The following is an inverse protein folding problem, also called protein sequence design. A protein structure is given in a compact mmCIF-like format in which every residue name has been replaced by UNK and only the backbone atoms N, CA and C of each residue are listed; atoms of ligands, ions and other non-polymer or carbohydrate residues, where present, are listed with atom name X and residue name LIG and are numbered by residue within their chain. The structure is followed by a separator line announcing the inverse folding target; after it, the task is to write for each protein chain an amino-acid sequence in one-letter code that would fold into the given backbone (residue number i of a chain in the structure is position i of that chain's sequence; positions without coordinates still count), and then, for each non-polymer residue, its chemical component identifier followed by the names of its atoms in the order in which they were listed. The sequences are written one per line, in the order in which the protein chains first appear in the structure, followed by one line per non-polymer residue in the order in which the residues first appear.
data_IF_652216421818
#
_entry.id   IF_652216421818
#
_cell.length_a   1.000
_cell.length_b   1.000
_cell.length_c   1.000
_cell.angle_alpha   90.00
_cell.angle_beta   90.00
_cell.angle_gamma   90.00
#
_symmetry.space_group_name_H-M   'P 1'
#
loop_
_entity.id
_entity.type
_entity.pdbx_description
1 polymer ?
#
# COMPACT_ATOMS: atom_id res chain seq x y z
N UNK A 1 -38.03 18.65 -14.49
CA UNK A 1 -38.62 17.42 -13.76
C UNK A 1 -37.80 16.30 -14.28
N UNK A 2 -36.43 15.87 -13.56
CA UNK A 2 -36.14 14.38 -14.08
C UNK A 2 -36.38 13.34 -13.60
N UNK A 3 -36.01 12.47 -14.47
CA UNK A 3 -36.54 11.13 -13.92
C UNK A 3 -35.57 10.61 -12.98
N UNK A 4 -35.97 10.30 -11.70
CA UNK A 4 -35.19 9.65 -10.82
C UNK A 4 -35.30 7.63 -11.55
N UNK A 5 -34.21 7.64 -11.78
CA UNK A 5 -33.78 6.25 -12.31
C UNK A 5 -33.63 5.35 -11.02
N UNK A 6 -35.02 4.82 -10.84
CA UNK A 6 -35.63 3.41 -10.00
C UNK A 6 -34.10 2.68 -9.63
N UNK A 7 -33.05 2.58 -9.47
CA UNK A 7 -32.13 1.15 -9.22
C UNK A 7 -32.68 0.36 -8.24
N UNK A 8 -33.76 -0.14 -9.44
CA UNK A 8 -34.67 -0.91 -8.64
C UNK A 8 -33.66 -2.71 -8.09
N UNK A 9 -34.17 -3.59 -7.36
CA UNK A 9 -32.88 -4.59 -7.09
C UNK A 9 -33.63 -5.61 -7.11
N UNK A 10 -33.06 -5.95 -8.33
CA UNK A 10 -33.42 -7.04 -9.22
C UNK A 10 -34.24 -8.62 -7.78
N UNK A 11 -34.19 -8.46 -7.18
CA UNK A 11 -34.53 -9.52 -6.07
C UNK A 11 -34.73 -9.58 -4.83
N UNK A 12 -35.67 -10.13 -4.09
CA UNK A 12 -36.12 -9.64 -2.31
C UNK A 12 -34.65 -10.48 -1.74
N UNK A 13 -34.64 -9.93 -0.72
CA UNK A 13 -33.50 -10.57 -0.06
C UNK A 13 -34.12 -11.85 0.98
N UNK A 14 -33.54 -12.70 0.70
CA UNK A 14 -34.09 -14.26 1.62
C UNK A 14 -32.73 -14.52 2.79
N UNK A 15 -33.23 -15.27 4.04
CA UNK A 15 -32.78 -15.50 4.98
C UNK A 15 -31.83 -16.84 4.53
N UNK A 16 -30.54 -16.88 5.09
CA UNK A 16 -29.61 -17.75 4.68
C UNK A 16 -29.90 -18.89 5.96
N UNK A 17 -30.27 -20.28 5.48
CA UNK A 17 -29.95 -21.39 6.33
C UNK A 17 -28.36 -21.56 6.96
N UNK A 18 -28.21 -21.38 7.98
CA UNK A 18 -27.24 -21.38 8.90
C UNK A 18 -26.28 -22.64 8.62
N UNK A 19 -24.82 -22.74 9.24
CA UNK A 19 -23.58 -23.29 9.46
C UNK A 19 -23.11 -24.18 8.75
N UNK A 20 -24.09 -24.53 8.15
CA UNK A 20 -23.12 -26.06 6.89
C UNK A 20 -22.64 -25.46 5.43
N UNK A 21 -21.13 -25.53 5.76
CA UNK A 21 -20.27 -25.72 4.23
C UNK A 21 -20.16 -26.12 3.05
N UNK A 22 -20.64 -27.53 3.56
CA UNK A 22 -20.48 -28.80 2.68
C UNK A 22 -21.41 -29.75 3.78
N UNK A 23 -21.83 -30.95 3.18
CA UNK A 23 -22.52 -32.17 3.67
C UNK A 23 -21.06 -33.12 4.36
N UNK A 24 -19.82 -33.28 3.13
CA UNK A 24 -18.53 -33.61 3.49
C UNK A 24 -17.99 -32.66 4.18
N UNK A 25 -16.92 -33.35 5.53
CA UNK A 25 -16.59 -32.65 6.22
C UNK A 25 -15.27 -32.66 5.93
N UNK A 26 -14.83 -33.33 5.00
CA UNK A 26 -13.23 -33.16 4.07
C UNK A 26 -13.50 -31.69 3.37
N UNK A 27 -14.61 -31.54 2.48
CA UNK A 27 -14.82 -30.89 1.59
C UNK A 27 -15.27 -29.38 2.16
N UNK A 28 -16.15 -29.97 3.35
CA UNK A 28 -15.92 -28.44 4.52
C UNK A 28 -14.67 -27.66 4.94
N UNK A 29 -13.82 -28.49 5.23
CA UNK A 29 -12.40 -27.99 5.64
C UNK A 29 -11.44 -27.85 4.48
N UNK A 30 -11.93 -28.04 2.87
CA UNK A 30 -11.41 -27.24 1.70
C UNK A 30 -11.89 -25.95 1.56
N UNK A 31 -13.10 -25.54 1.98
CA UNK A 31 -13.98 -24.58 1.94
C UNK A 31 -13.60 -23.71 2.68
N UNK A 32 -13.11 -24.25 4.34
CA UNK A 32 -12.74 -22.75 5.12
C UNK A 32 -11.48 -22.25 4.36
N UNK A 33 -10.72 -23.32 4.22
CA UNK A 33 -9.50 -22.95 3.48
C UNK A 33 -9.24 -22.38 2.61
N UNK A 34 -10.33 -22.25 1.50
CA UNK A 34 -10.39 -21.12 0.61
C UNK A 34 -11.20 -19.89 1.18
N UNK A 35 -12.04 -19.77 1.91
CA UNK A 35 -12.56 -19.11 2.50
C UNK A 35 -11.39 -17.86 2.97
N UNK A 36 -10.93 -18.51 4.17
CA UNK A 36 -9.43 -17.74 4.51
C UNK A 36 -8.56 -16.88 3.70
N UNK A 37 -7.99 -17.60 2.51
CA UNK A 37 -7.44 -16.97 1.57
C UNK A 37 -8.60 -15.89 0.90
N UNK A 38 -9.62 -15.95 0.59
CA UNK A 38 -10.12 -15.26 -0.01
C UNK A 38 -10.54 -13.83 1.19
N UNK A 39 -10.81 -14.23 2.24
CA UNK A 39 -10.88 -13.21 3.38
C UNK A 39 -9.56 -12.15 3.40
N UNK A 40 -8.19 -12.79 3.14
CA UNK A 40 -6.95 -12.19 2.62
C UNK A 40 -6.65 -11.81 1.69
N UNK A 41 -7.59 -11.96 0.91
CA UNK A 41 -7.71 -11.39 -0.29
C UNK A 41 -8.44 -10.07 -0.57
N UNK A 42 -9.58 -9.88 0.47
CA UNK A 42 -10.49 -8.78 0.34
C UNK A 42 -9.74 -7.32 1.31
N UNK A 43 -10.41 -6.39 0.92
CA UNK A 43 -9.61 -5.40 2.41
C UNK A 43 -9.72 -5.20 3.35
N UNK A 44 -10.84 -6.12 4.16
CA UNK A 44 -10.43 -5.97 5.55
C UNK A 44 -11.39 -4.85 6.22
N UNK A 45 -11.85 -4.10 5.12
CA UNK A 45 -12.57 -2.65 6.28
C UNK A 45 -14.17 -2.89 6.73
N UNK A 46 -14.90 -4.28 6.57
CA UNK A 46 -15.92 -4.14 7.18
C UNK A 46 -17.36 -3.25 6.58
N UNK A 47 -17.06 -2.71 5.47
CA UNK A 47 -17.99 -1.09 5.48
C UNK A 47 -19.21 -1.61 4.78
N UNK A 48 -19.51 -2.45 4.55
CA UNK A 48 -20.96 -2.77 3.99
C UNK A 48 -21.41 -2.65 2.60
N UNK A 49 -20.20 -2.36 2.06
CA UNK A 49 -20.54 -1.45 0.68
C UNK A 49 -21.08 -2.11 -0.90
N UNK A 50 -20.33 -3.86 -0.49
CA UNK A 50 -20.65 -4.90 -1.26
C UNK A 50 -22.47 -5.47 -1.13
N UNK A 51 -22.91 -4.87 0.09
CA UNK A 51 -24.24 -5.24 0.43
C UNK A 51 -24.12 -6.77 1.43
N UNK A 52 -23.02 -6.89 1.76
CA UNK A 52 -22.30 -8.18 2.49
C UNK A 52 -21.68 -7.33 4.11
N UNK A 53 -21.97 -7.47 5.14
CA UNK A 53 -21.77 -6.95 6.27
C UNK A 53 -20.21 -7.05 7.02
N UNK A 54 -19.55 -8.28 6.53
CA UNK A 54 -17.76 -7.99 6.33
C UNK A 54 -17.13 -8.83 5.53
N UNK A 55 -16.14 -8.57 5.52
CA UNK A 55 -15.58 -9.23 4.56
C UNK A 55 -15.18 -10.59 4.75
N UNK A 56 -15.41 -11.13 5.96
CA UNK A 56 -15.60 -12.48 6.13
C UNK A 56 -16.83 -12.67 5.25
N UNK A 57 -18.10 -12.65 5.66
CA UNK A 57 -19.45 -12.75 4.68
C UNK A 57 -19.77 -12.62 3.58
N UNK A 58 -19.02 -11.54 2.76
CA UNK A 58 -18.59 -12.09 1.78
C UNK A 58 -17.48 -12.78 0.71
N UNK A 59 -16.59 -13.38 1.83
CA UNK A 59 -15.57 -14.49 1.28
C UNK A 59 -16.42 -15.71 1.59
N UNK A 60 -17.19 -15.85 2.38
CA UNK A 60 -18.04 -17.05 2.32
C UNK A 60 -19.14 -17.36 1.08
N UNK A 61 -19.56 -16.09 0.63
CA UNK A 61 -20.60 -16.20 -0.04
C UNK A 61 -19.89 -16.09 -1.92
N UNK A 62 -18.45 -15.96 -1.86
CA UNK A 62 -17.60 -16.13 -2.82
C UNK A 62 -17.55 -17.79 -2.90
N UNK A 63 -17.14 -18.51 -1.90
CA UNK A 63 -16.53 -19.84 -1.82
C UNK A 63 -18.31 -20.30 -1.84
N UNK A 64 -19.18 -20.27 -1.53
CA UNK A 64 -19.98 -20.61 -1.70
C UNK A 64 -20.85 -20.97 -2.95
N UNK A 65 -20.21 -20.16 -4.24
CA UNK A 65 -20.80 -19.15 -5.36
C UNK A 65 -22.63 -18.58 -5.32
N UNK A 66 -22.51 -17.98 -4.50
CA UNK A 66 -23.31 -16.88 -4.00
C UNK A 66 -23.10 -15.39 -4.53
N UNK A 67 -21.78 -14.91 -4.01
CA UNK A 67 -21.27 -14.00 -5.05
C UNK A 67 -20.05 -14.36 -5.85
N UNK A 68 -19.90 -13.01 -6.76
CA UNK A 68 -18.68 -12.75 -7.24
C UNK A 68 -18.04 -12.14 -6.62
N UNK A 69 -16.52 -12.11 -6.92
CA UNK A 69 -15.50 -11.20 -6.19
C UNK A 69 -15.30 -9.95 -6.50
N UNK A 70 -15.82 -9.84 -7.85
CA UNK A 70 -16.36 -7.98 -8.66
C UNK A 70 -17.49 -7.53 -7.45
N UNK A 71 -18.14 -8.29 -6.82
CA UNK A 71 -18.78 -7.43 -6.03
C UNK A 71 -18.66 -6.68 -5.02
N UNK A 72 -16.96 -6.43 -4.80
CA UNK A 72 -16.48 -5.95 -3.72
C UNK A 72 -16.23 -4.53 -4.80
N UNK A 73 -16.03 -3.29 -4.21
CA UNK A 73 -16.10 -2.27 -5.15
C UNK A 73 -14.93 -2.02 -5.24
N UNK A 74 -14.11 -2.43 -4.25
CA UNK A 74 -13.00 -2.41 -3.76
C UNK A 74 -11.91 -3.37 -4.15
N UNK A 75 -12.26 -4.41 -4.47
CA UNK A 75 -11.72 -5.65 -5.38
C UNK A 75 -11.89 -5.17 -6.82
N UNK A 76 -11.02 -5.11 -7.42
CA UNK A 76 -11.17 -5.20 -8.57
C UNK A 76 -11.01 -6.94 -9.38
N UNK A 77 -12.56 -6.50 -10.31
CA UNK A 77 -12.63 -7.85 -11.44
C UNK A 77 -11.03 -8.48 -11.96
N UNK A 78 -10.84 -9.72 -12.00
CA UNK A 78 -9.66 -10.73 -12.11
C UNK A 78 -9.49 -10.07 -13.95
N UNK A 79 -9.94 -9.08 -14.50
CA UNK A 79 -9.17 -9.27 -15.92
C UNK A 79 -8.27 -7.70 -16.21
N UNK A 80 -7.61 -7.31 -15.48
CA UNK A 80 -6.64 -7.31 -15.61
C UNK A 80 -5.25 -7.51 -14.62
N UNK A 81 -4.44 -8.07 -15.46
CA UNK A 81 -3.06 -8.42 -14.75
C UNK A 81 -2.30 -7.08 -14.73
N UNK A 82 -2.21 -6.45 -13.57
CA UNK A 82 -0.85 -5.82 -13.49
C UNK A 82 -1.68 -5.00 -12.05
N UNK A 83 -1.88 -6.08 -10.97
CA UNK A 83 -2.10 -5.22 -9.47
C UNK A 83 -1.38 -6.23 -8.57
N UNK A 84 0.02 -6.42 -8.94
CA UNK A 84 1.05 -7.05 -8.06
C UNK A 84 1.87 -6.44 -7.59
N UNK A 85 2.08 -5.82 -6.30
CA UNK A 85 3.38 -4.88 -5.63
C UNK A 85 4.53 -4.86 -6.52
N UNK A 86 4.51 -4.12 -7.31
CA UNK A 86 5.96 -4.42 -8.43
C UNK A 86 7.09 -3.81 -7.52
N UNK A 87 7.93 -3.88 -7.75
CA UNK A 87 9.35 -3.53 -7.05
C UNK A 87 10.20 -2.59 -7.80
N UNK A 88 9.94 -1.07 -7.11
CA UNK A 88 11.34 -0.44 -7.81
C UNK A 88 12.14 -0.01 -7.38
N UNK A 89 13.19 0.43 -8.26
CA UNK A 89 14.52 0.94 -7.59
C UNK A 89 13.98 2.19 -7.22
N UNK A 90 15.02 2.84 -6.13
CA UNK A 90 14.76 3.89 -5.22
C UNK A 90 15.06 5.06 -6.33
N UNK A 91 15.99 4.96 -6.84
CA UNK A 91 16.72 6.16 -7.67
C UNK A 91 15.89 5.99 -9.10
N UNK A 92 15.22 4.94 -9.46
CA UNK A 92 14.21 4.98 -10.95
C UNK A 92 13.24 5.66 -10.10
N UNK A 93 12.53 5.65 -9.37
CA UNK A 93 11.18 6.23 -8.60
C UNK A 93 11.30 7.31 -8.22
N UNK A 94 12.45 8.34 -7.98
CA UNK A 94 13.11 9.43 -7.83
C UNK A 94 13.14 10.06 -9.26
N UNK A 95 13.38 9.79 -10.20
CA UNK A 95 13.53 10.03 -11.62
C UNK A 95 12.06 10.11 -12.47
N UNK A 96 11.02 9.13 -12.26
CA UNK A 96 10.13 9.00 -12.65
C UNK A 96 8.85 10.08 -12.32
N UNK A 97 9.19 10.56 -10.81
CA UNK A 97 8.41 11.51 -10.20
C UNK A 97 9.03 12.91 -10.13
N UNK A 98 9.89 13.06 -10.80
CA UNK A 98 10.64 14.32 -10.64
C UNK A 98 11.03 14.85 -9.43
N UNK A 99 11.79 13.98 -8.56
CA UNK A 99 11.76 14.14 -6.83
C UNK A 99 13.12 15.41 -6.94
N UNK A 100 12.95 15.94 -6.42
CA UNK A 100 14.57 17.10 -5.68
C UNK A 100 15.35 16.21 -4.77
N UNK A 101 16.09 15.53 -4.83
CA UNK A 101 17.35 14.29 -3.87
C UNK A 101 18.11 15.67 -3.12
N UNK A 102 17.30 15.63 -1.92
CA UNK A 102 18.13 16.40 -0.74
C UNK A 102 19.64 15.37 0.03
N UNK A 103 19.22 14.29 -0.06
CA UNK A 103 20.54 13.51 0.55
C UNK A 103 21.67 12.66 -0.55
N UNK A 104 21.84 13.26 -1.59
CA UNK A 104 22.61 12.44 -2.59
C UNK A 104 23.51 11.71 -2.44
N UNK A 105 24.43 11.74 -1.54
CA UNK A 105 25.19 11.21 -0.73
C UNK A 105 24.88 9.62 -0.03
N UNK A 106 23.64 9.18 0.13
CA UNK A 106 23.00 7.92 0.78
C UNK A 106 22.64 6.68 -0.43
N UNK A 107 22.29 7.66 -1.41
CA UNK A 107 22.19 6.59 -3.15
C UNK A 107 23.44 6.63 -3.89
N UNK A 108 24.69 7.47 -3.17
CA UNK A 108 25.65 7.21 -4.23
C UNK A 108 26.50 5.71 -4.69
N UNK A 109 26.43 5.42 -5.53
CA UNK A 109 27.01 4.06 -5.84
C UNK A 109 28.07 3.56 -5.00
N UNK A 110 27.89 2.28 -4.37
CA UNK A 110 28.96 2.12 -3.64
C UNK A 110 30.11 1.60 -4.91
N UNK A 111 31.44 1.58 -4.15
CA UNK A 111 32.82 1.51 -5.20
C UNK A 111 32.49 0.08 -6.26
N UNK A 112 32.38 0.49 -7.78
CA UNK A 112 32.09 -0.95 -8.50
C UNK A 112 32.82 -2.49 -7.85
N UNK A 113 32.27 -3.10 -7.45
CA UNK A 113 32.83 -4.94 -6.77
C UNK A 113 33.47 -5.02 -7.97
N UNK A 114 34.32 -5.67 -8.06
CA UNK A 114 35.10 -6.63 -9.34
C UNK A 114 34.66 -7.46 -9.97
N UNK A 115 33.65 -7.59 -9.95
CA UNK A 115 32.49 -8.90 -10.52
C UNK A 115 30.88 -8.10 -11.13
N UNK A 116 30.66 -7.60 -10.97
CA UNK A 116 29.63 -6.62 -11.49
C UNK A 116 28.25 -7.26 -11.08
N UNK A 117 28.11 -8.08 -10.65
CA UNK A 117 26.98 -9.40 -10.20
C UNK A 117 26.44 -8.77 -8.31
N UNK A 118 26.81 -8.03 -8.11
CA UNK A 118 26.56 -7.64 -6.82
C UNK A 118 25.30 -6.57 -6.52
N UNK A 119 24.38 -6.99 -6.01
CA UNK A 119 23.13 -5.68 -5.63
C UNK A 119 23.60 -4.34 -5.33
N UNK A 120 23.66 -3.42 -5.91
CA UNK A 120 23.90 -2.25 -5.14
C UNK A 120 23.15 -1.73 -3.79
N UNK A 121 23.71 -1.89 -2.76
CA UNK A 121 22.83 -2.29 -1.12
C UNK A 121 22.47 -0.41 -1.15
N UNK A 122 22.82 0.56 -2.08
CA UNK A 122 22.91 1.66 -1.79
C UNK A 122 21.66 2.38 -2.77
N UNK A 123 20.98 1.20 -4.37
CA UNK A 123 20.06 1.86 -4.64
C UNK A 123 18.57 0.11 -4.34
N UNK A 124 17.68 0.31 -3.21
CA UNK A 124 17.02 -0.29 -2.73
C UNK A 124 15.58 -0.51 -3.68
N UNK A 125 14.97 -1.86 -3.46
CA UNK A 125 14.05 -1.67 -4.54
C UNK A 125 12.71 -1.66 -3.45
N UNK A 126 11.83 -0.83 -3.42
CA UNK A 126 10.90 0.02 -2.72
C UNK A 126 9.88 -0.83 -3.32
N UNK A 127 9.03 -1.17 -2.59
CA UNK A 127 7.02 -2.02 -2.75
C UNK A 127 6.37 -1.48 -2.10
N UNK A 128 6.22 -0.47 -1.27
CA UNK A 128 5.70 -0.08 -0.15
C UNK A 128 5.73 1.24 -0.13
N UNK A 129 4.60 2.44 0.41
CA UNK A 129 4.55 3.56 0.97
C UNK A 129 3.38 3.89 1.64
N UNK A 130 3.79 5.03 2.82
CA UNK A 130 2.96 5.57 3.99
C UNK A 130 2.64 6.62 3.58
N UNK A 131 1.59 7.22 4.09
CA UNK A 131 1.26 8.71 3.73
C UNK A 131 0.53 9.43 5.41
N UNK A 132 1.26 9.85 6.12
CA UNK A 132 0.94 10.70 7.39
C UNK A 132 2.06 11.08 7.88
N UNK A 133 0.89 12.50 8.57
CA UNK A 133 1.69 13.78 9.25
C UNK A 133 1.92 13.18 11.00
N UNK A 134 1.40 12.62 11.53
CA UNK A 134 1.01 11.48 12.54
C UNK A 134 2.08 10.89 12.96
N UNK A 135 3.37 11.18 13.46
CA UNK A 135 4.52 10.60 13.62
C UNK A 135 4.68 9.01 15.00
N UNK A 136 3.36 9.33 15.09
CA UNK A 136 2.98 8.00 16.63
C UNK A 136 2.19 6.89 15.52
N UNK A 137 1.94 7.17 14.61
CA UNK A 137 0.91 6.77 13.47
C UNK A 137 2.08 5.92 12.48
N UNK A 138 2.99 6.37 12.47
CA UNK A 138 4.17 6.30 10.79
C UNK A 138 4.64 5.17 12.32
N UNK A 139 5.31 5.40 13.51
CA UNK A 139 5.79 4.45 14.02
C UNK A 139 5.15 3.26 14.47
N UNK A 140 3.98 2.98 14.13
CA UNK A 140 3.17 2.02 14.56
C UNK A 140 2.22 1.00 13.34
N UNK A 141 2.38 1.52 12.06
CA UNK A 141 2.26 1.59 11.08
C UNK A 141 2.82 1.43 9.51
N UNK A 142 4.34 2.33 9.70
CA UNK A 142 4.96 2.54 8.66
C UNK A 142 5.88 0.63 8.28
N UNK A 143 5.52 0.45 6.90
CA UNK A 143 6.15 -0.64 6.35
C UNK A 143 7.54 -0.51 6.27
N UNK A 144 8.55 -1.37 7.24
CA UNK A 144 9.77 -0.93 7.22
C UNK A 144 10.13 -1.54 5.81
N UNK A 145 11.53 -0.85 5.30
CA UNK A 145 11.93 -0.16 4.03
C UNK A 145 11.12 0.20 2.84
N UNK A 146 9.97 0.71 3.50
CA UNK A 146 9.20 1.26 2.61
C UNK A 146 9.39 2.90 2.47
N UNK A 147 8.52 3.79 2.25
CA UNK A 147 8.77 5.10 1.90
C UNK A 147 7.88 5.95 2.55
N UNK A 148 8.20 7.07 3.53
CA UNK A 148 7.41 8.14 4.25
C UNK A 148 6.78 9.43 3.15
N UNK A 149 5.94 9.35 2.98
CA UNK A 149 5.36 11.14 2.53
C UNK A 149 4.85 11.51 3.55
N UNK A 150 5.20 12.83 3.77
CA UNK A 150 5.25 13.86 5.47
C UNK A 150 4.98 15.28 4.54
N UNK A 151 4.64 16.22 5.52
CA UNK A 151 4.21 17.26 5.03
C UNK A 151 5.26 18.11 6.35
N UNK A 152 5.54 17.09 7.41
CA UNK A 152 6.44 17.81 8.55
C UNK A 152 8.18 17.82 7.98
N UNK A 153 9.03 18.25 8.35
CA UNK A 153 10.32 18.79 8.12
C UNK A 153 11.19 18.81 8.95
N UNK A 154 10.55 18.59 10.74
CA UNK A 154 12.07 18.78 11.35
C UNK A 154 12.32 17.31 11.57
N UNK A 155 13.34 17.56 12.75
CA UNK A 155 14.69 16.69 13.36
C UNK A 155 13.62 15.26 13.37
N UNK A 156 12.35 15.36 14.13
CA UNK A 156 11.60 14.21 14.61
C UNK A 156 11.01 12.61 13.82
N UNK A 157 11.04 13.77 11.96
CA UNK A 157 10.19 13.04 10.97
C UNK A 157 11.95 11.70 10.68
N UNK A 158 13.10 12.53 10.80
CA UNK A 158 14.26 11.50 10.53
C UNK A 158 14.58 10.82 11.97
N UNK A 159 14.01 10.59 12.99
CA UNK A 159 14.50 9.79 14.42
C UNK A 159 13.30 8.77 13.97
N UNK A 160 11.94 9.23 13.42
CA UNK A 160 11.12 8.30 13.28
C UNK A 160 11.06 7.42 11.91
N UNK A 161 11.43 7.48 11.05
CA UNK A 161 11.85 7.12 9.75
C UNK A 161 13.03 6.47 9.89
N UNK A 162 14.00 6.33 10.97
CA UNK A 162 14.93 5.81 10.75
C UNK A 162 14.52 4.76 11.72
N UNK A 163 13.99 4.80 12.85
CA UNK A 163 13.52 3.46 14.16
C UNK A 163 12.61 2.74 13.32
N UNK A 164 11.66 2.79 12.63
CA UNK A 164 10.46 2.48 11.28
C UNK A 164 11.29 1.80 10.61
N UNK A 165 12.41 1.53 10.06
CA UNK A 165 13.23 1.26 9.11
C UNK A 165 13.22 1.67 7.54
N UNK A 166 12.61 3.05 7.49
CA UNK A 166 11.88 3.26 6.09
C UNK A 166 13.45 3.16 5.44
N UNK A 167 13.24 3.33 4.38
CA UNK A 167 14.66 3.56 3.59
C UNK A 167 14.60 4.90 2.61
N UNK A 168 13.09 5.73 2.65
CA UNK A 168 13.50 6.91 2.06
C UNK A 168 12.11 7.46 2.78
N UNK A 169 12.62 9.05 3.16
CA UNK A 169 11.08 10.31 3.00
C UNK A 169 11.24 11.26 1.87
N UNK A 170 9.53 11.82 1.78
CA UNK A 170 9.35 12.28 0.91
C UNK A 170 8.48 13.42 1.50
N UNK A 171 9.17 14.62 1.50
CA UNK A 171 8.35 15.70 1.35
C UNK A 171 7.39 16.25 0.55
N UNK A 172 6.13 16.36 0.66
CA UNK A 172 4.97 16.87 -0.25
C UNK A 172 5.26 18.16 -0.34
N UNK A 173 4.24 19.09 -1.19
CA UNK A 173 3.88 20.34 -1.42
C UNK A 173 5.22 21.64 -1.18
N UNK A 174 6.07 21.14 -1.88
CA UNK A 174 7.17 22.14 -2.17
C UNK A 174 8.17 21.93 -0.84
N UNK A 175 7.72 21.15 0.28
CA UNK A 175 8.12 20.88 1.73
C UNK A 175 9.63 20.60 1.57
N UNK A 176 10.96 21.59 2.36
CA UNK A 176 11.87 21.57 2.41
C UNK A 176 12.71 21.45 3.71
N UNK A 177 12.97 20.43 4.59
CA UNK A 177 14.12 20.81 5.84
C UNK A 177 14.95 21.66 5.67
N UNK A 178 15.46 22.05 6.75
CA UNK A 178 16.38 22.86 7.45
C UNK A 178 18.09 21.77 6.67
N UNK A 179 19.16 22.18 6.32
CA UNK A 179 20.55 21.63 5.94
C UNK A 179 20.89 21.30 7.35
N UNK A 180 20.96 21.38 8.24
CA UNK A 180 20.75 20.36 9.16
C UNK A 180 20.41 18.92 9.82
N UNK A 181 18.92 19.17 9.25
CA UNK A 181 18.16 17.68 9.15
C UNK A 181 18.85 17.44 8.08
N UNK A 182 18.77 18.08 6.90
CA UNK A 182 19.49 17.01 6.45
C UNK A 182 20.75 15.82 6.29
N UNK A 183 21.61 16.85 6.73
CA UNK A 183 22.51 16.11 7.51
C UNK A 183 22.72 15.26 7.97
N UNK A 184 21.93 15.20 9.22
CA UNK A 184 21.67 14.14 10.04
C UNK A 184 20.53 12.79 9.49
N UNK A 185 19.66 13.42 8.67
CA UNK A 185 19.39 11.72 7.66
C UNK A 185 20.45 11.14 7.14
N UNK A 186 21.14 11.73 5.78
CA UNK A 186 22.25 11.62 5.92
C UNK A 186 23.40 10.62 6.35
N UNK A 187 23.26 11.12 7.72
CA UNK A 187 24.18 10.11 9.31
C UNK A 187 23.25 9.16 9.42
N UNK A 188 22.13 9.26 9.14
CA UNK A 188 21.43 7.84 9.44
C UNK A 188 21.10 7.31 8.20
N UNK A 189 21.98 7.30 7.36
CA UNK A 189 21.48 6.32 5.73
C UNK A 189 20.34 6.75 5.60
N UNK A 190 19.12 7.92 5.61
CA UNK A 190 17.97 7.67 5.83
C UNK A 190 17.73 8.53 3.88
N UNK A 191 17.50 8.17 2.80
CA UNK A 191 17.16 8.84 1.94
C UNK A 191 16.23 10.42 1.98
N UNK A 192 16.10 11.47 1.51
CA UNK A 192 15.42 12.79 1.66
C UNK A 192 15.32 13.17 0.42
N UNK A 193 14.26 13.18 -0.55
CA UNK A 193 13.66 13.63 -1.45
C UNK A 193 12.28 15.11 -0.73
N UNK A 194 11.98 16.22 -1.82
CA UNK A 194 11.34 16.96 -1.72
C UNK A 194 10.43 16.86 -3.44
N UNK A 195 9.22 16.70 -2.84
CA UNK A 195 8.38 17.06 -4.61
C UNK A 195 7.06 18.46 -4.31
N UNK A 196 6.96 18.98 -5.42
CA UNK A 196 6.25 20.14 -5.50
C UNK A 196 4.79 19.68 -5.68
N UNK A 197 4.51 18.74 -5.59
CA UNK A 197 3.36 17.82 -5.64
C UNK A 197 2.68 17.85 -4.20
N UNK A 198 1.23 17.65 -4.37
CA UNK A 198 1.01 17.71 -3.17
C UNK A 198 0.61 16.05 -2.43
N UNK A 199 0.45 15.76 -1.36
CA UNK A 199 0.20 14.28 -0.70
C UNK A 199 -0.49 13.30 -1.58
N UNK A 200 -1.52 13.51 -1.83
CA UNK A 200 -2.72 12.71 -2.61
C UNK A 200 -2.19 12.73 -3.99
N UNK A 201 -1.26 13.47 -4.62
CA UNK A 201 -1.29 13.45 -6.03
C UNK A 201 0.08 12.27 -6.01
N UNK A 202 1.27 12.56 -5.11
CA UNK A 202 2.50 11.77 -5.08
C UNK A 202 2.04 10.58 -4.93
N UNK A 203 1.12 10.50 -3.57
CA UNK A 203 0.11 8.90 -3.32
C UNK A 203 -0.56 7.99 -4.59
N UNK A 204 -1.28 8.94 -5.38
CA UNK A 204 -1.70 8.29 -6.76
C UNK A 204 -0.72 8.21 -7.81
N UNK A 205 0.69 8.75 -8.06
CA UNK A 205 1.28 8.09 -9.10
C UNK A 205 2.36 7.29 -7.89
N UNK A 206 2.69 7.23 -6.99
CA UNK A 206 3.65 5.94 -6.36
C UNK A 206 2.68 4.79 -6.90
N UNK A 207 1.19 4.87 -6.44
CA UNK A 207 0.01 3.59 -6.55
C UNK A 207 0.10 3.10 -7.84
N UNK A 208 0.12 3.94 -9.14
CA UNK A 208 0.24 3.82 -10.32
C UNK A 208 1.57 3.49 -10.90
N UNK A 209 2.59 3.24 -10.32
CA UNK A 209 3.96 2.96 -10.25
C UNK A 209 4.02 1.44 -9.94
N UNK A 210 2.88 0.96 -9.14
CA UNK A 210 3.01 -0.12 -8.52
C UNK A 210 3.07 -0.32 -7.35
N UNK A 211 3.32 0.42 -6.66
CA UNK A 211 3.88 0.56 -4.75
C UNK A 211 2.20 0.30 -4.25
N UNK A 212 2.17 -0.32 -2.82
CA UNK A 212 1.18 -0.35 -2.33
C UNK A 212 1.64 0.40 -1.08
N UNK A 213 0.28 0.50 -0.12
CA UNK A 213 0.40 0.63 1.27
C UNK A 213 0.54 -0.25 2.34
N UNK A 214 0.85 0.41 3.73
CA UNK A 214 1.14 -1.07 4.83
C UNK A 214 -0.12 -2.07 4.65
N UNK A 215 -0.43 -3.39 4.68
CA UNK A 215 -1.16 -4.08 5.06
C UNK A 215 -2.12 -3.95 5.17
N UNK A 216 -3.25 -3.82 6.19
CA UNK A 216 -4.10 -3.68 7.24
C UNK A 216 -4.54 -5.11 7.78
#
# INVERSE_FOLDING_TARGET
CGAHLDAGRRRPFAARPGIRLDADMSRAIEKLGRMQATIDSLPGRDCGACGAPTCAALAEDIVMQRAERGLCPYVASDESKEGGVRPMRLRELARILDLEELTPQVLAPARPGEDGLEEDPSDPLITRAYASDLLSDVLANAPAGGILITLQVHLNVIAVASHAELHAVIFSCGRRPEDDVIERAAGEELALFASRADTFELAGRLYELGLRGSPA
#
